data_IF_921289407506
#
_entry.id   IF_921289407506
#
_cell.length_a   1.000
_cell.length_b   1.000
_cell.length_c   1.000
_cell.angle_alpha   90.00
_cell.angle_beta   90.00
_cell.angle_gamma   90.00
#
_symmetry.space_group_name_H-M   'P 1'
#
loop_
_entity.id
_entity.type
_entity.pdbx_description
1 polymer ?
#
# COMPACT_ATOMS: atom_id res chain seq x y z
N UNK A 1 -20.34 30.62 -7.72
CA UNK A 1 -19.21 30.11 -6.42
C UNK A 1 -18.53 28.77 -6.90
N UNK A 2 -17.33 28.86 -7.34
CA UNK A 2 -16.89 27.50 -7.70
C UNK A 2 -16.44 26.56 -6.94
N UNK A 3 -16.80 25.17 -6.82
CA UNK A 3 -16.39 24.16 -6.06
C UNK A 3 -15.04 23.41 -6.64
N UNK A 4 -13.78 23.60 -6.00
CA UNK A 4 -13.31 23.07 -6.63
C UNK A 4 -12.66 21.63 -5.67
N UNK A 5 -12.39 20.52 -6.12
CA UNK A 5 -11.43 19.58 -5.80
C UNK A 5 -10.27 19.50 -5.49
N UNK A 6 -9.33 19.76 -4.23
CA UNK A 6 -7.87 19.31 -4.35
C UNK A 6 -7.79 18.62 -3.88
N UNK A 7 -6.60 17.82 -4.75
CA UNK A 7 -6.12 16.70 -4.07
C UNK A 7 -4.60 16.61 -3.49
N UNK A 8 -4.20 16.62 -2.06
CA UNK A 8 -2.93 16.43 -2.05
C UNK A 8 -2.41 15.15 -1.86
N UNK A 9 -1.63 14.46 -2.35
CA UNK A 9 -1.35 13.31 -2.57
C UNK A 9 -0.25 12.79 -2.92
N UNK A 10 1.13 13.54 -1.66
CA UNK A 10 1.93 13.10 -2.09
C UNK A 10 2.96 11.56 -2.47
N UNK A 11 2.49 11.00 -2.15
CA UNK A 11 2.57 9.40 -2.21
C UNK A 11 1.44 8.71 -3.38
N UNK A 12 0.88 9.44 -3.82
CA UNK A 12 -0.16 9.13 -4.77
C UNK A 12 -1.15 8.52 -4.12
N UNK A 13 -2.24 8.36 -5.04
CA UNK A 13 -3.44 7.72 -4.77
C UNK A 13 -3.73 6.76 -5.88
N UNK A 14 -4.15 5.78 -5.28
CA UNK A 14 -4.84 4.29 -6.60
C UNK A 14 -5.76 5.03 -7.45
N UNK A 15 -6.25 4.22 -8.59
CA UNK A 15 -7.08 4.47 -9.23
C UNK A 15 -8.80 4.59 -8.64
N UNK A 16 -8.92 3.20 -8.17
CA UNK A 16 -10.09 3.38 -7.60
C UNK A 16 -10.59 3.71 -6.48
N UNK A 17 -9.60 4.25 -5.57
CA UNK A 17 -9.23 5.07 -4.70
C UNK A 17 -10.27 6.48 -4.88
N UNK A 18 -9.40 7.07 -5.70
CA UNK A 18 -9.58 8.64 -6.39
C UNK A 18 -10.97 8.30 -7.11
N UNK A 19 -11.58 7.02 -7.67
CA UNK A 19 -12.60 6.97 -8.91
C UNK A 19 -13.96 6.94 -7.43
N UNK A 20 -14.02 5.98 -6.49
CA UNK A 20 -14.60 6.09 -5.25
C UNK A 20 -14.88 7.53 -4.32
N UNK A 21 -13.58 8.10 -4.27
CA UNK A 21 -13.99 9.24 -3.80
C UNK A 21 -14.79 10.48 -4.21
N UNK A 22 -14.52 10.31 -6.04
CA UNK A 22 -15.07 11.23 -6.66
C UNK A 22 -16.63 10.94 -6.81
N UNK A 23 -16.88 9.36 -6.77
CA UNK A 23 -18.43 9.16 -6.37
C UNK A 23 -19.22 9.13 -5.10
N UNK A 24 -18.03 9.31 -3.88
CA UNK A 24 -18.82 9.60 -2.94
C UNK A 24 -19.04 11.26 -2.76
N UNK A 25 -18.24 12.04 -3.73
CA UNK A 25 -18.34 13.70 -3.95
C UNK A 25 -20.24 13.49 -4.57
N UNK A 26 -20.11 12.96 -4.78
CA UNK A 26 -22.06 12.69 -5.56
C UNK A 26 -21.63 13.01 -7.17
N UNK A 27 -20.97 12.49 -7.82
CA UNK A 27 -20.92 12.06 -9.39
C UNK A 27 -21.23 11.31 -9.76
N UNK A 28 -21.88 10.45 -10.72
CA UNK A 28 -22.99 9.44 -11.05
C UNK A 28 -21.93 8.28 -11.84
N UNK A 29 -22.36 7.14 -11.16
CA UNK A 29 -21.40 6.33 -11.46
C UNK A 29 -21.63 6.18 -13.06
N UNK A 30 -22.38 6.36 -13.74
CA UNK A 30 -22.79 6.18 -15.43
C UNK A 30 -22.15 7.48 -16.13
N UNK A 31 -21.71 8.27 -15.09
CA UNK A 31 -21.13 9.17 -15.72
C UNK A 31 -19.47 8.76 -16.09
N UNK A 32 -18.92 8.66 -15.13
CA UNK A 32 -17.59 7.80 -14.94
C UNK A 32 -17.74 6.63 -15.88
N UNK A 33 -18.72 5.80 -16.14
CA UNK A 33 -19.08 4.47 -17.27
C UNK A 33 -18.96 5.16 -18.64
N UNK A 34 -19.50 6.28 -19.15
CA UNK A 34 -19.56 7.54 -20.13
C UNK A 34 -18.62 7.78 -20.63
N UNK A 35 -17.64 8.26 -19.68
CA UNK A 35 -16.26 8.83 -20.00
C UNK A 35 -15.20 7.72 -19.85
N UNK A 36 -15.19 6.73 -19.38
CA UNK A 36 -14.29 5.83 -19.64
C UNK A 36 -14.82 4.92 -20.76
N UNK A 37 -15.59 4.69 -21.32
CA UNK A 37 -15.87 4.48 -22.60
C UNK A 37 -15.14 4.86 -23.68
N UNK A 38 -14.91 6.09 -23.59
CA UNK A 38 -13.98 6.99 -24.48
C UNK A 38 -12.45 6.58 -24.74
N UNK A 39 -11.84 5.25 -23.82
CA UNK A 39 -11.00 4.67 -24.15
C UNK A 39 -10.94 3.73 -25.03
N UNK A 40 -12.26 2.84 -25.27
CA UNK A 40 -12.06 2.11 -25.80
C UNK A 40 -12.07 0.74 -25.80
N UNK A 41 -11.85 0.49 -24.54
CA UNK A 41 -11.63 -0.68 -23.31
C UNK A 41 -13.32 -1.06 -22.73
N UNK A 42 -14.67 -0.52 -23.01
CA UNK A 42 -15.34 -1.11 -22.38
C UNK A 42 -16.21 -2.03 -22.28
N UNK A 43 -15.48 -3.09 -23.34
CA UNK A 43 -15.54 -4.52 -23.40
C UNK A 43 -14.83 -5.10 -22.11
N UNK A 44 -13.96 -4.85 -21.68
CA UNK A 44 -12.52 -5.45 -21.37
C UNK A 44 -13.26 -5.36 -19.50
N UNK A 45 -13.74 -4.25 -19.35
CA UNK A 45 -14.06 -4.23 -17.58
C UNK A 45 -15.43 -3.82 -17.38
N UNK A 46 -15.77 -4.33 -15.82
CA UNK A 46 -17.36 -3.39 -15.82
C UNK A 46 -16.61 -2.89 -14.71
N UNK A 47 -17.67 -1.42 -14.27
CA UNK A 47 -17.11 -0.51 -13.38
C UNK A 47 -18.41 -0.32 -12.37
N UNK A 48 -18.16 -1.31 -10.94
CA UNK A 48 -19.26 -0.72 -10.03
C UNK A 48 -18.58 -0.40 -8.87
N UNK A 49 -19.93 -0.02 -7.85
CA UNK A 49 -19.43 1.10 -6.42
C UNK A 49 -20.31 0.53 -5.77
N UNK A 50 -19.40 0.29 -4.25
CA UNK A 50 -20.37 -0.03 -2.89
C UNK A 50 -19.90 0.67 -2.10
N UNK A 51 -21.03 0.85 -0.94
CA UNK A 51 -20.57 1.68 0.15
C UNK A 51 -19.34 0.63 1.25
N UNK A 52 -18.75 1.24 1.72
CA UNK A 52 -17.37 0.64 2.36
C UNK A 52 -17.47 1.25 4.12
N UNK A 53 -17.26 -0.09 4.58
CA UNK A 53 -16.56 0.67 6.46
C UNK A 53 -15.41 0.48 5.93
N UNK A 54 -14.61 0.68 6.76
CA UNK A 54 -13.14 0.27 6.73
C UNK A 54 -12.29 1.12 8.36
N UNK A 55 -11.68 0.79 9.43
CA UNK A 55 -11.14 1.03 10.28
C UNK A 55 -12.34 2.39 10.74
N UNK A 56 -13.28 2.47 10.90
CA UNK A 56 -14.43 3.32 11.19
C UNK A 56 -14.76 4.46 10.16
N UNK A 57 -14.46 4.51 9.01
CA UNK A 57 -14.67 4.96 8.18
C UNK A 57 -15.65 4.78 6.82
N UNK A 58 -17.05 5.16 6.87
CA UNK A 58 -17.83 4.99 5.38
C UNK A 58 -16.60 6.00 4.37
N UNK A 59 -16.99 5.10 3.29
CA UNK A 59 -16.58 5.28 2.23
C UNK A 59 -17.24 4.81 1.09
N UNK A 60 -17.01 5.34 -0.65
CA UNK A 60 -17.47 4.35 -1.75
C UNK A 60 -16.61 3.67 -2.36
N UNK A 61 -16.64 2.34 -2.24
CA UNK A 61 -15.52 1.76 -3.08
C UNK A 61 -15.65 1.56 -4.66
N UNK A 62 -14.97 1.94 -4.77
CA UNK A 62 -14.72 1.66 -6.41
C UNK A 62 -14.37 0.00 -6.89
N UNK A 63 -15.13 -0.47 -7.70
CA UNK A 63 -14.46 -1.93 -8.04
C UNK A 63 -14.18 -2.39 -9.32
N UNK A 64 -13.13 -2.52 -10.10
CA UNK A 64 -12.66 -2.74 -11.60
C UNK A 64 -12.64 -4.11 -11.63
N UNK A 65 -13.88 -4.62 -12.51
CA UNK A 65 -13.49 -6.73 -12.73
C UNK A 65 -13.57 -6.14 -13.98
N UNK A 66 -12.24 -7.43 -14.28
CA UNK A 66 -12.05 -7.74 -15.80
C UNK A 66 -13.43 -8.73 -16.32
N UNK A 67 -14.01 -8.82 -17.68
CA UNK A 67 -14.80 -9.65 -18.25
C UNK A 67 -13.67 -10.78 -19.34
N UNK A 68 -14.78 -11.93 -18.56
CA UNK A 68 -13.89 -12.96 -19.01
C UNK A 68 -12.90 -13.58 -18.48
N UNK A 69 -12.36 -13.05 -17.36
CA UNK A 69 -11.26 -13.97 -16.88
C UNK A 69 -11.92 -14.14 -15.56
N UNK A 70 -11.73 -15.37 -14.91
CA UNK A 70 -11.94 -15.77 -13.53
C UNK A 70 -11.52 -15.28 -12.83
N UNK A 71 -12.12 -14.29 -11.84
CA UNK A 71 -11.72 -13.35 -11.15
C UNK A 71 -10.34 -13.69 -10.10
N UNK A 72 -9.36 -12.90 -10.16
CA UNK A 72 -8.43 -13.80 -9.00
C UNK A 72 -8.89 -13.70 -7.21
N UNK A 73 -8.62 -14.57 -6.29
CA UNK A 73 -8.82 -14.28 -5.13
C UNK A 73 -8.40 -13.34 -4.25
N UNK A 74 -9.60 -12.65 -4.03
CA UNK A 74 -9.62 -11.42 -3.46
C UNK A 74 -8.67 -11.32 -2.62
N UNK A 75 -7.79 -9.90 -3.00
CA UNK A 75 -6.37 -9.75 -2.36
C UNK A 75 -7.10 -9.40 -0.46
N UNK A 76 -7.64 -10.38 0.37
CA UNK A 76 -7.51 -9.69 1.82
C UNK A 76 -5.68 -9.58 1.89
N UNK A 77 -5.69 -8.41 2.66
CA UNK A 77 -4.15 -7.99 2.89
C UNK A 77 -4.53 -8.73 4.30
N UNK A 78 -3.83 -10.32 4.36
CA UNK A 78 -3.32 -10.70 5.61
C UNK A 78 -2.07 -11.35 5.01
N UNK A 79 -1.30 -11.15 5.45
CA UNK A 79 0.30 -11.70 5.14
C UNK A 79 1.56 -10.28 5.50
N UNK A 80 1.71 -10.35 6.62
CA UNK A 80 3.08 -10.07 7.35
C UNK A 80 4.15 -10.61 6.26
N UNK A 81 4.82 -8.83 6.02
CA UNK A 81 6.57 -9.26 5.58
C UNK A 81 7.24 -10.50 6.13
N UNK A 82 7.22 -11.31 5.06
CA UNK A 82 8.89 -11.87 5.32
C UNK A 82 9.41 -11.84 3.74
N UNK A 83 10.16 -10.54 3.40
CA UNK A 83 10.81 -10.35 2.17
C UNK A 83 12.12 -11.63 2.64
N UNK A 84 12.10 -12.75 2.01
CA UNK A 84 12.97 -13.71 1.59
C UNK A 84 14.50 -13.15 2.04
N UNK A 85 15.12 -14.04 3.10
CA UNK A 85 16.55 -13.50 3.26
C UNK A 85 17.37 -14.44 2.17
N UNK A 86 17.86 -13.49 1.44
CA UNK A 86 18.71 -13.87 0.47
C UNK A 86 20.07 -14.14 1.60
N UNK A 87 20.21 -15.14 1.57
CA UNK A 87 21.98 -15.79 2.36
C UNK A 87 22.63 -15.73 1.28
N UNK A 88 23.42 -14.81 1.33
CA UNK A 88 25.20 -14.41 0.84
C UNK A 88 25.69 -15.21 1.60
N UNK A 89 26.42 -16.35 1.01
CA UNK A 89 27.42 -17.31 2.33
C UNK A 89 28.73 -16.11 1.84
N UNK A 90 28.75 -15.50 3.36
CA UNK A 90 30.08 -14.73 3.57
C UNK A 90 31.28 -15.86 3.68
N UNK A 91 31.48 -16.26 2.47
CA UNK A 91 33.10 -17.03 2.18
C UNK A 91 34.31 -16.06 3.45
N UNK A 92 34.86 -16.55 4.51
CA UNK A 92 35.64 -15.46 5.08
C UNK A 92 37.02 -15.21 4.75
N UNK A 93 37.31 -14.10 5.16
CA UNK A 93 38.46 -13.09 5.45
C UNK A 93 38.62 -12.59 6.76
N UNK A 94 39.51 -13.62 7.43
CA UNK A 94 39.96 -12.72 8.69
C UNK A 94 40.67 -11.71 9.11
N UNK A 95 40.43 -10.40 9.11
CA UNK A 95 40.73 -9.25 9.47
C UNK A 95 40.86 -9.27 10.97
N UNK A 96 42.16 -9.09 11.27
CA UNK A 96 42.85 -9.51 13.08
C UNK A 96 42.65 -7.68 13.35
N UNK A 97 41.89 -7.50 14.17
CA UNK A 97 41.73 -6.66 14.87
C UNK A 97 43.57 -6.97 16.25
N UNK A 98 44.11 -5.89 16.22
CA UNK A 98 45.38 -5.69 17.24
C UNK A 98 44.55 -5.38 18.50
N UNK A 99 45.11 -6.27 19.19
CA UNK A 99 45.20 -6.29 21.05
C UNK A 99 45.61 -4.82 21.40
N UNK A 100 44.68 -3.92 22.04
CA UNK A 100 44.49 -2.73 22.96
C UNK A 100 44.76 -3.23 24.50
N UNK A 101 45.58 -3.13 24.96
CA UNK A 101 46.60 -3.56 26.29
C UNK A 101 45.10 -3.11 27.52
N UNK A 102 45.41 -3.73 28.40
CA UNK A 102 44.63 -3.80 30.12
C UNK A 102 45.49 -2.29 30.86
N UNK A 103 44.34 -1.12 30.86
CA UNK A 103 44.44 -0.55 31.68
C UNK A 103 43.10 -0.58 32.62
N UNK A 104 43.26 -1.74 33.95
CA UNK A 104 41.92 -1.59 34.71
C UNK A 104 42.16 -0.36 35.66
N UNK A 105 41.36 0.39 36.12
CA UNK A 105 40.94 1.35 36.84
C UNK A 105 39.29 1.42 36.79
N UNK A 106 39.11 1.29 38.83
CA UNK A 106 37.68 1.62 38.93
C UNK A 106 36.45 0.96 39.07
N UNK A 107 36.42 -0.27 39.37
CA UNK A 107 35.47 -0.60 39.88
C UNK A 107 35.45 -0.52 41.45
N UNK A 108 33.92 0.25 42.23
CA UNK A 108 34.13 0.05 43.52
C UNK A 108 33.35 -1.31 44.34
N UNK A 109 34.02 -1.05 45.32
CA UNK A 109 33.77 -2.76 46.24
C UNK A 109 32.42 -2.58 46.62
N UNK A 110 31.78 -4.35 46.83
CA UNK A 110 30.41 -4.78 46.96
C UNK A 110 30.09 -3.98 47.99
N UNK A 111 28.60 -3.39 48.70
CA UNK A 111 28.18 -3.54 50.21
C UNK A 111 27.82 -4.37 50.81
N UNK A 112 28.17 -4.89 52.04
CA UNK A 112 28.24 -6.13 52.50
C UNK A 112 26.35 -6.16 52.84
#
# INVERSE_FOLDING_TARGET
>A
MKTIAYLDCPTGISGDMCLGAVLDAGVPLSYLQTHLAGLGLNHEFSLTAAPTHRQGLRALKAEVTLIGTAKPPAQNQVGNSHHGHFQHPHSGEHHAHPTQATLDETRPPPQG
#
